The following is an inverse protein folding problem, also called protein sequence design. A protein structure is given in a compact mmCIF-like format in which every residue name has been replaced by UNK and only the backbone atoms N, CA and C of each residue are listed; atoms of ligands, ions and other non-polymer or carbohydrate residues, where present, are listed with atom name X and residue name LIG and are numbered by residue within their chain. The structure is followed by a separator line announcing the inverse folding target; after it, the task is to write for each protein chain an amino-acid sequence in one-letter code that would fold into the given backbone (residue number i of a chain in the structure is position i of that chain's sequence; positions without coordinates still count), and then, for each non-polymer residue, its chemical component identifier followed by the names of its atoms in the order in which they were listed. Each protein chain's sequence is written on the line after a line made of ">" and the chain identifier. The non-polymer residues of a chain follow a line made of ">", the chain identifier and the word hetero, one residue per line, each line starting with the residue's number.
data_IF_234593451035
#
_entry.id   IF_234593451035
#
_cell.length_a   1.000
_cell.length_b   1.000
_cell.length_c   1.000
_cell.angle_alpha   90.00
_cell.angle_beta   90.00
_cell.angle_gamma   90.00
#
_symmetry.space_group_name_H-M   'P 1'
#
loop_
_entity.id
_entity.type
_entity.pdbx_description
1 polymer ?
#
# COMPACT_ATOMS: atom_id res chain seq x y z
N UNK A 1 14.31 -7.02 1.93
CA UNK A 1 14.11 -7.60 0.38
C UNK A 1 12.98 -6.61 -0.67
N UNK A 2 11.94 -6.19 0.26
CA UNK A 2 10.82 -5.38 -0.55
C UNK A 2 11.65 -4.02 -0.94
N UNK A 3 12.33 -3.11 -0.33
CA UNK A 3 13.46 -2.43 -0.59
C UNK A 3 14.40 -2.54 -1.98
N UNK A 4 15.25 -3.45 -1.70
CA UNK A 4 15.81 -3.54 -3.14
C UNK A 4 14.84 -4.14 -4.20
N UNK A 5 14.02 -4.72 -4.15
CA UNK A 5 13.19 -5.37 -4.80
C UNK A 5 12.18 -4.47 -6.11
N UNK A 6 11.97 -3.47 -5.03
CA UNK A 6 11.47 -2.28 -5.50
C UNK A 6 12.01 -1.01 -5.71
N UNK A 7 13.71 -1.20 -5.77
CA UNK A 7 14.62 0.00 -6.20
C UNK A 7 14.93 -0.46 -7.68
N UNK A 8 15.01 -2.22 -7.53
CA UNK A 8 15.60 -3.15 -9.08
C UNK A 8 14.53 -2.37 -10.15
N UNK A 9 13.40 -3.10 -9.84
CA UNK A 9 12.31 -3.74 -10.64
C UNK A 9 10.69 -2.35 -10.45
N UNK A 10 10.88 -2.63 -8.73
CA UNK A 10 9.26 -2.19 -8.70
C UNK A 10 8.85 -1.02 -9.03
N UNK A 11 9.39 0.03 -8.55
CA UNK A 11 9.51 1.49 -8.87
C UNK A 11 9.37 1.62 -10.54
N UNK A 12 9.94 1.21 -11.13
CA UNK A 12 9.94 1.56 -12.31
C UNK A 12 8.79 0.46 -13.20
N UNK A 13 7.90 -0.04 -12.25
CA UNK A 13 6.66 -1.07 -12.88
C UNK A 13 6.05 -0.16 -12.44
N UNK A 14 6.03 0.67 -11.31
CA UNK A 14 4.95 1.49 -10.57
C UNK A 14 4.80 2.62 -11.06
N UNK A 15 5.98 3.64 -11.92
CA UNK A 15 5.88 5.08 -12.03
C UNK A 15 6.83 5.18 -13.43
N UNK A 16 7.05 3.92 -13.70
CA UNK A 16 8.05 4.42 -15.32
C UNK A 16 7.16 4.53 -16.59
N UNK A 17 7.67 4.96 -17.47
CA UNK A 17 6.61 5.22 -18.77
C UNK A 17 5.69 3.91 -18.84
N UNK A 18 4.36 4.65 -18.88
CA UNK A 18 3.07 3.51 -19.04
C UNK A 18 3.48 2.69 -20.48
N UNK A 19 3.74 1.47 -20.71
CA UNK A 19 3.18 0.53 -21.57
C UNK A 19 1.74 0.02 -21.77
N UNK A 20 1.01 0.65 -22.56
CA UNK A 20 -0.54 0.17 -22.79
C UNK A 20 -1.41 0.82 -21.37
N UNK A 21 -0.96 1.48 -20.47
CA UNK A 21 -1.14 1.73 -19.51
C UNK A 21 -1.91 0.45 -18.31
N UNK A 22 -0.81 -0.43 -18.33
CA UNK A 22 -1.12 -1.66 -17.47
C UNK A 22 0.29 -2.03 -16.72
N UNK A 23 1.80 -1.24 -16.84
CA UNK A 23 2.72 -1.53 -16.73
C UNK A 23 3.66 -0.46 -17.01
N UNK A 24 4.36 -0.04 -16.08
CA UNK A 24 5.61 1.26 -16.53
C UNK A 24 6.78 0.03 -16.77
N UNK A 25 7.24 1.08 -17.83
CA UNK A 25 8.72 0.26 -18.70
C UNK A 25 9.95 0.99 -18.16
N UNK A 26 10.38 2.15 -17.32
CA UNK A 26 11.36 3.19 -17.36
C UNK A 26 11.47 3.16 -16.00
N UNK A 27 12.49 4.37 -15.87
CA UNK A 27 13.12 4.01 -14.56
C UNK A 27 13.35 2.64 -13.31
N UNK A 28 14.08 1.83 -13.96
CA UNK A 28 14.26 0.85 -13.46
C UNK A 28 15.62 1.04 -12.71
N UNK A 29 15.99 0.56 -11.34
CA UNK A 29 16.90 1.13 -10.41
C UNK A 29 17.66 2.46 -10.64
N UNK A 30 16.08 3.48 -10.97
CA UNK A 30 15.88 4.83 -10.04
C UNK A 30 17.04 5.81 -11.84
N UNK A 31 17.13 4.63 -12.60
CA UNK A 31 18.50 4.93 -14.23
C UNK A 31 17.89 6.11 -14.65
N UNK A 32 16.75 6.81 -14.76
CA UNK A 32 16.03 8.09 -15.14
C UNK A 32 15.81 9.01 -14.17
N UNK A 33 16.23 9.24 -13.24
CA UNK A 33 16.06 9.36 -11.94
C UNK A 33 17.67 10.33 -11.42
N UNK A 34 17.60 11.94 -12.22
CA UNK A 34 18.86 11.95 -11.30
C UNK A 34 18.81 13.50 -10.19
N UNK A 35 19.44 14.20 -9.95
CA UNK A 35 19.01 15.47 -9.24
C UNK A 35 18.03 16.27 -10.30
N UNK A 36 17.46 16.87 -9.07
CA UNK A 36 16.17 17.66 -10.13
C UNK A 36 15.30 17.01 -10.93
N UNK A 37 15.30 15.92 -10.77
CA UNK A 37 13.99 15.28 -11.40
C UNK A 37 13.03 15.47 -10.55
N UNK A 38 11.49 15.55 -11.22
CA UNK A 38 10.37 15.73 -11.06
C UNK A 38 9.70 14.87 -10.99
N UNK A 39 8.45 13.94 -10.18
CA UNK A 39 7.75 12.91 -10.23
C UNK A 39 6.36 13.38 -9.34
N UNK A 40 5.34 13.72 -9.90
CA UNK A 40 4.32 14.30 -9.31
C UNK A 40 4.44 15.69 -9.06
N UNK A 41 5.00 16.25 -9.80
CA UNK A 41 5.82 17.48 -8.74
C UNK A 41 6.61 17.73 -7.59
N UNK A 42 7.10 16.43 -7.12
CA UNK A 42 8.32 16.75 -6.30
C UNK A 42 9.61 16.06 -6.26
N UNK A 43 10.52 15.76 -5.77
CA UNK A 43 12.01 15.98 -6.18
C UNK A 43 11.90 14.18 -6.14
N UNK A 44 12.27 13.75 -7.11
CA UNK A 44 12.04 12.20 -7.88
C UNK A 44 12.81 11.11 -6.84
N UNK A 45 14.01 11.78 -6.39
CA UNK A 45 14.44 10.86 -4.91
C UNK A 45 13.22 10.80 -3.44
N UNK A 46 12.98 11.97 -3.15
CA UNK A 46 11.85 12.19 -2.24
C UNK A 46 10.81 11.15 -2.52
N UNK A 47 10.25 11.46 -3.50
CA UNK A 47 9.19 10.43 -4.13
C UNK A 47 9.56 9.38 -4.18
N UNK A 48 10.11 8.76 -4.73
CA UNK A 48 10.91 7.23 -4.63
C UNK A 48 10.95 6.71 -2.79
N UNK A 49 11.42 7.91 -2.13
CA UNK A 49 11.88 7.34 -0.78
C UNK A 49 10.34 7.08 -0.10
N UNK A 50 9.43 7.76 -0.27
CA UNK A 50 8.18 8.27 0.41
C UNK A 50 7.90 6.83 -0.45
N UNK A 51 7.78 6.31 -1.36
CA UNK A 51 6.85 5.27 -2.27
C UNK A 51 7.55 3.98 -1.61
N UNK A 52 8.82 3.57 -1.57
CA UNK A 52 9.40 2.57 -0.95
C UNK A 52 8.67 2.41 0.82
N UNK A 53 8.70 2.99 1.70
CA UNK A 53 7.96 3.15 2.58
C UNK A 53 6.80 2.85 2.53
N UNK A 54 6.02 3.01 1.84
CA UNK A 54 4.34 2.42 1.04
C UNK A 54 4.47 1.04 1.16
N UNK A 55 5.35 0.24 0.42
CA UNK A 55 5.94 -0.71 -0.26
C UNK A 55 6.17 -1.65 0.69
N UNK A 56 6.82 -0.79 1.55
CA UNK A 56 7.36 -1.78 3.28
C UNK A 56 6.26 -2.18 3.57
N UNK A 57 5.06 -1.18 3.89
CA UNK A 57 3.76 -1.43 4.52
C UNK A 57 2.73 -2.42 4.10
N UNK A 58 2.65 -2.74 2.57
CA UNK A 58 2.03 -3.38 1.81
C UNK A 58 2.55 -4.96 2.06
N UNK A 59 4.07 -5.28 2.30
CA UNK A 59 4.41 -6.20 2.66
C UNK A 59 4.24 -7.00 3.67
N UNK A 60 4.54 -5.78 4.80
CA UNK A 60 4.57 -6.00 6.32
C UNK A 60 3.39 -6.44 6.47
N UNK A 61 2.05 -6.27 6.14
CA UNK A 61 0.80 -6.57 6.25
C UNK A 61 0.93 -8.08 6.18
N UNK A 62 1.56 -8.71 5.03
CA UNK A 62 1.70 -10.32 4.49
C UNK A 62 2.51 -10.97 5.62
N UNK A 63 3.10 -10.40 6.01
CA UNK A 63 4.32 -11.02 7.32
C UNK A 63 3.08 -10.73 8.89
N UNK A 64 2.09 -10.27 9.06
CA UNK A 64 1.63 -10.55 10.23
C UNK A 64 0.81 -11.84 10.09
N UNK A 65 0.32 -11.86 8.45
CA UNK A 65 -0.91 -12.60 8.51
C UNK A 65 -0.33 -14.18 8.95
N UNK A 66 0.73 -14.32 7.99
CA UNK A 66 1.74 -15.07 8.15
C UNK A 66 2.82 -15.94 9.15
N UNK A 67 2.81 -15.00 10.10
CA UNK A 67 3.45 -15.27 11.48
C UNK A 67 3.89 -16.55 11.85
N UNK A 68 4.31 -16.98 12.66
CA UNK A 68 4.77 -18.41 13.19
C UNK A 68 4.73 -19.53 12.84
N UNK A 69 4.72 -19.55 10.96
CA UNK A 69 4.35 -20.82 10.66
C UNK A 69 5.25 -20.90 9.01
N UNK A 70 5.50 -19.62 8.73
CA UNK A 70 6.20 -19.18 7.42
C UNK A 70 7.89 -19.28 7.75
N UNK A 71 8.36 -20.14 7.11
CA UNK A 71 9.90 -20.12 7.09
C UNK A 71 10.52 -18.77 6.57
N UNK A 72 11.47 -18.24 6.95
CA UNK A 72 12.52 -16.69 7.25
C UNK A 72 12.51 -16.75 5.69
N UNK A 73 13.08 -17.47 5.33
CA UNK A 73 13.56 -17.68 3.82
C UNK A 73 12.29 -17.73 2.30
N UNK A 74 11.07 -18.04 2.56
CA UNK A 74 10.31 -17.81 1.72
C UNK A 74 9.48 -16.55 1.88
N UNK A 75 9.70 -15.58 3.06
CA UNK A 75 9.39 -14.68 3.58
C UNK A 75 10.31 -13.68 2.86
N UNK A 76 11.90 -13.76 2.80
CA UNK A 76 12.45 -13.05 1.84
C UNK A 76 11.95 -12.91 0.79
N UNK A 77 12.02 -14.21 0.25
CA UNK A 77 11.08 -14.45 -1.64
C UNK A 77 9.95 -13.92 -1.97
N UNK A 78 9.00 -13.93 -1.04
CA UNK A 78 7.47 -13.24 -0.99
C UNK A 78 7.84 -11.62 -0.46
N UNK A 79 8.75 -11.10 -0.07
CA UNK A 79 8.98 -9.79 0.37
C UNK A 79 9.67 -9.05 -1.11
N UNK A 80 10.50 -10.11 -1.41
CA UNK A 80 11.24 -9.37 -2.94
C UNK A 80 9.83 -9.30 -4.05
N UNK A 81 8.81 -10.48 -4.24
CA UNK A 81 7.92 -10.60 -4.97
C UNK A 81 7.25 -8.85 -5.00
N UNK A 82 6.61 -9.15 -3.94
CA UNK A 82 5.35 -7.81 -3.49
C UNK A 82 6.15 -6.90 -3.82
N UNK A 83 7.50 -6.49 -3.00
CA UNK A 83 7.96 -5.33 -3.90
C UNK A 83 8.37 -4.76 -5.15
N UNK A 84 8.76 -6.04 -5.96
CA UNK A 84 9.33 -5.97 -6.73
C UNK A 84 8.18 -5.98 -8.45
N UNK A 85 6.85 -6.48 -8.07
CA UNK A 85 5.52 -7.01 -9.18
C UNK A 85 5.06 -6.62 -8.40
N UNK A 86 4.32 -7.37 -7.21
CA UNK A 86 2.81 -7.36 -7.23
C UNK A 86 1.94 -6.09 -6.58
N UNK A 87 2.66 -5.32 -5.78
CA UNK A 87 2.28 -4.20 -5.62
C UNK A 87 2.39 -3.05 -6.36
N UNK A 88 3.71 -3.12 -7.14
CA UNK A 88 4.13 -1.71 -8.08
C UNK A 88 2.83 -2.15 -9.27
N UNK A 89 2.05 -3.42 -9.82
CA UNK A 89 1.67 -3.77 -10.88
C UNK A 89 0.05 -2.65 -10.26
N UNK A 90 -0.65 -2.78 -8.94
CA UNK A 90 -1.48 -2.60 -8.41
C UNK A 90 -1.08 -0.42 -8.08
N UNK A 91 0.08 -0.38 -7.75
CA UNK A 91 0.45 1.32 -7.94
C UNK A 91 0.16 1.73 -9.19
N UNK A 92 0.95 1.19 -10.15
CA UNK A 92 0.79 1.79 -11.65
C UNK A 92 -0.72 1.99 -12.35
N UNK A 93 -1.80 0.94 -11.89
CA UNK A 93 -2.78 1.20 -12.12
C UNK A 93 -3.66 2.47 -11.59
N UNK A 94 -3.48 2.40 -10.28
CA UNK A 94 -4.32 3.90 -9.65
C UNK A 94 -3.12 4.76 -9.51
N UNK A 95 -2.20 4.92 -9.13
CA UNK A 95 -1.45 6.08 -8.51
C UNK A 95 -0.21 6.41 -9.96
N UNK A 96 -0.06 5.33 -10.16
CA UNK A 96 0.66 5.87 -11.70
C UNK A 96 0.23 5.98 -13.12
N UNK A 97 0.30 6.02 -14.05
CA UNK A 97 -0.51 6.29 -15.28
C UNK A 97 -0.97 5.27 -16.24
N UNK A 98 -1.39 4.41 -15.16
CA UNK A 98 -2.59 2.86 -15.20
C UNK A 98 -3.62 3.03 -16.00
N UNK A 99 -4.52 2.15 -16.09
CA UNK A 99 -5.87 2.23 -16.64
C UNK A 99 -6.82 2.70 -15.92
N UNK A 100 -6.94 2.71 -14.42
CA UNK A 100 -8.02 2.71 -13.27
C UNK A 100 -7.37 4.13 -12.85
N UNK A 101 -6.25 5.00 -13.20
CA UNK A 101 -5.64 5.75 -12.78
C UNK A 101 -6.38 7.31 -12.69
N UNK A 102 -6.69 8.11 -11.95
CA UNK A 102 -6.73 9.95 -12.02
C UNK A 102 -6.10 10.26 -13.02
N UNK A 103 -4.65 9.99 -13.44
CA UNK A 103 -3.72 10.40 -14.46
C UNK A 103 -4.04 9.56 -15.34
N UNK A 104 -4.98 10.51 -16.75
CA UNK A 104 -3.94 10.40 -17.88
C UNK A 104 -3.55 8.96 -18.44
N UNK A 105 -4.61 8.05 -18.85
CA UNK A 105 -3.93 6.97 -19.87
C UNK A 105 -4.33 7.46 -21.89
N UNK A 106 -3.26 7.17 -22.39
CA UNK A 106 -3.20 8.30 -23.43
C UNK A 106 -4.22 7.09 -24.23
N UNK A 107 -4.86 7.60 -24.77
CA UNK A 107 -5.94 7.33 -26.08
C UNK A 107 -5.15 7.06 -27.20
N UNK A 108 -5.91 6.29 -28.42
CA UNK A 108 -5.12 6.32 -30.07
C UNK A 108 -5.28 7.15 -30.44
N UNK A 109 -5.36 8.50 -30.01
CA UNK A 109 -5.56 9.71 -30.51
C UNK A 109 -4.53 10.47 -29.67
N UNK A 110 -3.86 9.92 -28.74
CA UNK A 110 -2.70 10.69 -27.91
C UNK A 110 -3.39 11.58 -26.79
N UNK A 111 -4.61 11.77 -26.47
CA UNK A 111 -5.64 12.24 -25.79
C UNK A 111 -5.78 10.90 -24.31
N UNK A 112 -5.94 12.13 -22.81
CA UNK A 112 -5.80 11.51 -21.78
C UNK A 112 -7.51 10.70 -21.17
N UNK A 113 -7.32 10.04 -21.26
CA UNK A 113 -8.77 9.58 -20.35
C UNK A 113 -9.22 8.40 -19.69
N UNK A 114 -9.63 8.44 -18.49
CA UNK A 114 -9.94 6.86 -17.53
C UNK A 114 -10.46 6.09 -18.43
N UNK A 115 -11.04 5.21 -18.01
CA UNK A 115 -11.02 3.57 -18.61
C UNK A 115 -12.70 3.71 -18.48
N UNK A 116 -13.29 4.43 -17.56
CA UNK A 116 -14.84 4.37 -17.02
C UNK A 116 -16.02 5.32 -17.96
N UNK A 117 -15.33 6.03 -18.41
CA UNK A 117 -15.81 7.12 -19.04
C UNK A 117 -14.97 8.54 -20.04
N UNK A 118 -15.38 8.83 -21.06
CA UNK A 118 -14.44 9.40 -22.09
C UNK A 118 -14.99 10.74 -22.13
N UNK A 119 -15.38 11.51 -21.03
CA UNK A 119 -16.05 12.58 -21.03
C UNK A 119 -15.21 13.55 -19.72
N UNK A 120 -15.14 14.94 -20.10
CA UNK A 120 -14.34 15.98 -19.30
C UNK A 120 -14.82 15.87 -17.50
N UNK A 121 -15.72 15.06 -17.56
CA UNK A 121 -15.76 15.12 -16.21
C UNK A 121 -15.78 13.91 -15.04
N UNK A 122 -15.03 12.93 -15.87
CA UNK A 122 -14.81 11.74 -15.43
C UNK A 122 -13.40 11.80 -14.42
N UNK A 123 -13.28 11.17 -13.64
CA UNK A 123 -12.16 10.97 -12.60
C UNK A 123 -12.01 9.01 -12.80
N UNK A 124 -10.58 8.86 -12.71
CA UNK A 124 -10.12 7.69 -12.25
C UNK A 124 -10.87 7.44 -10.83
N UNK A 125 -10.16 6.43 -10.28
CA UNK A 125 -9.94 5.75 -9.09
C UNK A 125 -9.37 6.80 -8.34
N UNK A 126 -10.41 7.20 -7.30
CA UNK A 126 -9.74 7.58 -5.94
C UNK A 126 -8.95 6.79 -4.99
N UNK A 127 -7.69 6.87 -4.68
CA UNK A 127 -7.17 6.15 -3.54
C UNK A 127 -6.32 6.92 -3.27
N UNK A 128 -6.13 8.24 -1.73
CA UNK A 128 -5.85 9.38 -1.13
C UNK A 128 -4.40 8.75 -0.65
N UNK A 129 -4.33 7.52 -0.26
CA UNK A 129 -2.93 7.15 0.92
C UNK A 129 -3.10 5.64 1.06
N UNK A 130 -4.02 5.11 0.18
CA UNK A 130 -3.81 3.79 -0.30
C UNK A 130 -4.81 2.28 0.41
N UNK A 131 -6.01 2.66 0.68
CA UNK A 131 -6.84 2.18 1.45
C UNK A 131 -7.24 1.02 0.39
N UNK A 132 -7.21 0.63 -0.81
CA UNK A 132 -7.00 0.16 -2.22
C UNK A 132 -5.52 -0.75 -2.08
N UNK A 133 -4.55 0.22 -2.70
CA UNK A 133 -3.45 -0.17 -3.34
C UNK A 133 -2.52 -1.25 -2.58
N UNK A 134 -2.66 -0.24 -0.79
CA UNK A 134 -1.74 -0.59 0.22
C UNK A 134 -2.82 -1.77 0.92
N UNK A 135 -3.24 -1.60 1.68
CA UNK A 135 -4.16 -2.20 2.16
C UNK A 135 -4.77 -3.13 1.88
N UNK A 136 -5.56 -3.02 1.24
CA UNK A 136 -6.30 -4.12 0.24
C UNK A 136 -5.87 -5.56 -0.12
N UNK A 137 -4.17 -4.65 -0.92
CA UNK A 137 -3.48 -6.02 -1.75
C UNK A 137 -2.68 -6.47 -0.93
N UNK A 138 -2.24 -5.56 0.08
CA UNK A 138 -1.28 -6.25 1.21
C UNK A 138 -2.14 -7.35 1.49
N UNK A 139 -3.70 -6.87 2.11
CA UNK A 139 -4.46 -8.01 2.71
C UNK A 139 -4.68 -9.09 1.92
N UNK A 140 -4.95 -9.17 0.70
CA UNK A 140 -5.49 -10.35 -0.31
C UNK A 140 -4.01 -11.10 -0.38
N UNK A 141 -3.02 -10.36 -0.25
CA UNK A 141 -1.79 -11.18 -0.52
C UNK A 141 -1.67 -12.09 0.47
N UNK A 142 -2.37 -11.40 2.48
CA UNK A 142 -1.92 -12.18 3.25
C UNK A 142 -3.09 -13.48 3.17
N UNK A 143 -4.23 -12.99 2.95
CA UNK A 143 -5.38 -13.74 2.95
C UNK A 143 -4.74 -15.39 2.08
N UNK A 144 -4.14 -14.87 0.73
CA UNK A 144 -4.11 -15.88 0.05
C UNK A 144 -2.65 -16.68 0.52
N UNK A 145 -2.06 -15.89 1.13
CA UNK A 145 -0.51 -16.84 1.87
C UNK A 145 -1.19 -17.59 3.22
N UNK A 146 -2.15 -16.97 4.38
CA UNK A 146 -2.67 -17.75 4.85
C UNK A 146 -3.58 -19.01 4.49
N UNK A 147 -4.25 -18.91 3.41
CA UNK A 147 -4.98 -20.28 2.77
C UNK A 147 -4.04 -21.11 2.47
N UNK A 148 -2.80 -20.64 1.87
CA UNK A 148 -1.82 -21.80 1.52
C UNK A 148 -1.19 -22.46 2.13
N UNK A 149 -0.84 -21.50 3.17
CA UNK A 149 0.22 -22.13 4.96
C UNK A 149 -1.01 -22.95 5.62
N UNK A 150 -2.72 -23.08 5.47
CA UNK A 150 -3.40 -23.71 6.35
C UNK A 150 -3.06 -23.02 7.71
N UNK A 151 -3.71 -23.70 9.04
CA UNK A 151 -4.25 -22.86 10.26
C UNK A 151 -2.86 -23.13 10.83
N UNK A 152 -2.81 -22.08 11.99
CA UNK A 152 -2.20 -22.48 12.94
C UNK A 152 -2.14 -23.76 13.59
N UNK A 153 -0.77 -24.65 13.83
CA UNK A 153 -1.51 -25.91 14.77
C UNK A 153 -2.13 -25.38 16.25
N UNK A 154 -3.20 -26.05 16.37
CA UNK A 154 -4.01 -26.37 17.48
C UNK A 154 -4.63 -25.22 17.24
N UNK A 155 -5.14 -24.07 15.83
CA UNK A 155 -5.90 -23.21 16.44
C UNK A 155 -7.14 -23.89 16.25
N UNK A 156 -7.41 -24.89 15.61
CA UNK A 156 -8.75 -25.46 15.02
C UNK A 156 -8.67 -26.94 15.49
N UNK A 157 -9.57 -27.37 16.42
CA UNK A 157 -10.12 -29.16 16.84
C UNK A 157 -9.99 -29.77 15.88
N UNK A 158 -8.78 -30.85 15.76
CA UNK A 158 -8.67 -31.79 14.64
C UNK A 158 -10.07 -32.14 14.39
N UNK A 159 -11.26 -32.50 15.32
CA UNK A 159 -11.47 -33.58 14.96
C UNK A 159 -13.38 -32.47 15.42
N UNK A 160 -13.18 -31.57 16.57
CA UNK A 160 -14.51 -30.81 16.79
C UNK A 160 -14.78 -29.80 16.00
N UNK A 161 -13.60 -29.04 14.82
CA UNK A 161 -13.33 -28.10 14.30
C UNK A 161 -13.45 -26.59 15.77
N UNK A 162 -13.85 -26.86 16.74
CA UNK A 162 -13.89 -25.85 17.62
C UNK A 162 -12.27 -25.14 17.43
N UNK A 163 -13.13 -23.47 17.84
CA UNK A 163 -11.95 -22.58 17.78
C UNK A 163 -11.27 -22.73 19.00
N UNK A 164 -10.02 -22.67 19.12
CA UNK A 164 -9.21 -22.66 20.42
C UNK A 164 -9.01 -20.95 20.43
N UNK A 165 -8.86 -20.89 21.46
CA UNK A 165 -8.09 -19.48 21.61
C UNK A 165 -6.78 -19.29 21.60
N UNK A 166 -6.44 -18.38 21.01
CA UNK A 166 -4.51 -18.13 20.95
C UNK A 166 -4.89 -16.57 21.40
N UNK A 167 -4.59 -16.70 23.35
CA UNK A 167 -4.02 -15.03 23.79
C UNK A 167 -2.73 -14.58 22.99
N UNK A 168 -2.79 -13.23 23.06
CA UNK A 168 -1.84 -12.45 22.67
C UNK A 168 -0.58 -12.90 23.94
N UNK A 169 0.65 -12.88 23.49
CA UNK A 169 1.99 -12.78 24.33
C UNK A 169 2.04 -11.64 25.52
N UNK A 170 2.09 -10.32 24.23
CA UNK A 170 1.98 -9.38 25.30
C UNK A 170 0.77 -8.30 24.76
N UNK A 171 0.44 -7.53 26.10
CA UNK A 171 -0.94 -6.57 25.96
C UNK A 171 -0.05 -5.37 25.82
N UNK A 172 0.74 -5.15 26.39
CA UNK A 172 1.68 -4.15 26.54
C UNK A 172 2.11 -3.66 25.24
N UNK A 173 2.76 -5.01 24.42
CA UNK A 173 3.55 -4.90 23.17
C UNK A 173 2.44 -4.48 22.09
N UNK A 174 0.96 -5.27 22.21
CA UNK A 174 0.37 -4.73 21.08
C UNK A 174 -0.21 -3.50 21.49
N UNK A 175 -0.25 -2.43 22.32
CA UNK A 175 -1.04 -1.40 22.73
C UNK A 175 0.10 -0.31 22.48
N UNK A 176 1.70 -0.57 22.62
CA UNK A 176 2.86 -0.01 22.24
C UNK A 176 2.80 -0.06 20.54
N UNK A 177 2.79 -0.91 19.81
CA UNK A 177 2.90 -1.02 18.38
C UNK A 177 1.39 -0.15 17.78
N UNK A 178 0.33 -0.42 18.52
CA UNK A 178 -0.90 0.17 17.90
C UNK A 178 -0.46 1.89 18.07
N UNK A 179 -0.16 2.17 18.84
CA UNK A 179 0.24 3.47 19.14
C UNK A 179 0.91 4.20 18.21
N UNK A 180 2.21 3.47 17.69
CA UNK A 180 3.25 3.81 16.70
C UNK A 180 2.62 3.49 15.68
N UNK A 181 2.04 3.05 15.28
CA UNK A 181 0.69 2.52 13.82
C UNK A 181 0.17 3.76 13.76
N UNK A 182 -0.80 4.08 15.04
CA UNK A 182 -1.57 5.37 14.59
C UNK A 182 -1.11 6.54 14.48
N UNK A 183 0.71 7.09 15.32
CA UNK A 183 1.16 8.01 15.54
C UNK A 183 1.93 8.32 13.71
N UNK A 184 1.99 7.38 13.00
CA UNK A 184 3.02 7.06 11.57
C UNK A 184 1.77 7.32 10.60
N UNK A 185 0.48 7.17 10.81
CA UNK A 185 -0.55 7.12 9.87
C UNK A 185 -1.15 8.39 9.88
N UNK A 186 -0.62 9.53 10.79
CA UNK A 186 -0.84 11.30 10.00
C UNK A 186 0.24 11.00 8.91
N UNK A 187 1.75 11.31 9.21
CA UNK A 187 2.69 10.87 8.48
C UNK A 187 2.50 10.40 7.06
N UNK A 188 1.78 9.24 6.77
CA UNK A 188 1.52 8.12 5.92
C UNK A 188 0.10 8.88 5.16
N UNK A 189 -0.89 9.92 5.95
CA UNK A 189 -2.13 10.01 5.03
C UNK A 189 -1.79 11.68 4.20
N UNK A 190 -1.17 12.15 5.57
CA UNK A 190 -0.79 13.86 5.12
C UNK A 190 0.51 13.76 3.98
N UNK A 191 1.50 12.68 4.28
CA UNK A 191 2.88 12.57 3.31
C UNK A 191 1.92 12.54 1.91
N UNK A 192 0.82 11.67 1.61
CA UNK A 192 0.61 11.28 0.61
C UNK A 192 -0.63 12.50 -0.44
N UNK A 193 -0.40 13.69 0.35
CA UNK A 193 -0.68 15.13 -0.36
C UNK A 193 0.70 15.54 -1.66
N UNK A 194 1.84 14.62 -1.09
CA UNK A 194 3.16 15.13 -1.62
C UNK A 194 3.58 16.63 -1.55
N UNK A 195 2.96 17.10 -0.91
CA UNK A 195 3.17 18.80 -0.99
C UNK A 195 2.36 19.55 0.42
N UNK A 196 3.38 20.43 1.59
CA UNK A 196 2.96 20.86 2.24
C UNK A 196 2.15 22.48 2.02
N UNK A 197 3.31 23.30 0.90
CA UNK A 197 3.11 24.66 0.44
C UNK A 197 2.23 24.46 -0.66
N UNK A 198 1.66 25.32 -0.63
CA UNK A 198 -0.30 25.41 -1.28
C UNK A 198 -0.71 24.44 -0.67
N UNK A 199 -0.80 23.96 0.11
CA UNK A 199 -2.00 22.56 0.40
C UNK A 199 -2.18 22.33 2.12
N UNK A 200 -1.41 23.60 2.71
CA UNK A 200 -1.73 23.30 4.28
C UNK A 200 -3.25 23.57 4.21
N UNK A 201 -4.78 23.45 3.94
CA UNK A 201 -5.79 23.48 4.21
C UNK A 201 -6.52 21.91 3.99
N UNK A 202 -5.82 21.28 2.43
CA UNK A 202 -5.99 19.94 2.52
C UNK A 202 -5.23 18.83 3.46
N UNK A 203 -4.07 19.58 3.86
CA UNK A 203 -3.52 18.88 5.06
C UNK A 203 -4.11 18.86 6.18
N UNK A 204 -4.42 20.01 6.44
CA UNK A 204 -5.12 20.66 8.19
C UNK A 204 -6.66 19.08 8.07
N UNK A 205 -7.55 19.09 6.69
CA UNK A 205 -8.42 17.79 6.93
C UNK A 205 -8.19 17.16 6.65
N UNK A 206 -7.15 16.52 5.73
CA UNK A 206 -6.52 15.35 6.01
C UNK A 206 -6.02 14.73 7.56
N UNK A 207 -5.24 15.41 7.96
CA UNK A 207 -5.33 15.35 9.49
C UNK A 207 -6.00 14.98 10.73
N UNK A 208 -7.41 15.88 10.57
CA UNK A 208 -8.42 15.87 11.42
C UNK A 208 -9.81 14.66 11.35
N UNK A 209 -9.57 14.21 9.82
CA UNK A 209 -10.42 13.08 9.56
C UNK A 209 -9.68 11.92 10.07
N UNK A 210 -8.14 12.08 9.77
CA UNK A 210 -7.34 10.58 10.54
C UNK A 210 -7.43 10.60 11.83
N UNK A 211 -7.60 12.20 12.23
CA UNK A 211 -7.52 11.95 13.87
C UNK A 211 -8.95 11.03 14.21
N UNK A 212 -10.71 11.92 13.80
CA UNK A 212 -11.54 11.15 13.99
C UNK A 212 -11.97 10.20 13.49
N UNK A 213 -11.54 9.31 12.66
CA UNK A 213 -11.50 8.26 12.30
C UNK A 213 -10.90 7.04 13.09
N UNK A 214 -9.89 7.22 13.29
CA UNK A 214 -9.11 5.98 14.32
C UNK A 214 -9.85 6.70 15.68
N UNK A 215 -10.36 7.68 16.70
CA UNK A 215 -11.15 7.42 17.53
C UNK A 215 -12.34 7.25 17.55
N UNK A 216 -13.64 7.48 16.46
CA UNK A 216 -14.68 6.90 16.20
C UNK A 216 -14.34 5.27 15.92
N UNK A 217 -13.41 4.59 15.41
CA UNK A 217 -13.46 3.11 15.60
C UNK A 217 -12.74 2.51 16.95
N UNK A 218 -11.98 2.86 17.10
CA UNK A 218 -11.58 2.54 19.06
C UNK A 218 -12.91 2.76 19.52
N UNK A 219 -14.00 4.10 19.51
CA UNK A 219 -15.40 3.64 20.12
C UNK A 219 -16.07 2.67 19.99
N UNK A 220 -16.34 2.47 18.32
CA UNK A 220 -17.26 1.56 17.82
C UNK A 220 -16.93 0.12 18.67
N UNK A 221 -15.18 0.21 17.96
CA UNK A 221 -14.75 -1.74 18.57
C UNK A 221 -15.10 -1.62 19.40
N UNK A 222 -14.57 -0.67 20.85
CA UNK A 222 -15.01 -1.09 22.10
C UNK A 222 -16.49 -1.17 22.76
N UNK A 223 -17.47 -1.04 22.31
CA UNK A 223 -18.99 -0.54 22.77
C UNK A 223 -19.41 -2.23 21.82
N UNK A 224 -18.75 -2.72 20.68
CA UNK A 224 -19.34 -3.83 20.12
C UNK A 224 -18.89 -4.84 21.13
N UNK A 225 -17.87 -5.04 21.80
CA UNK A 225 -17.19 -5.86 22.03
C UNK A 225 -17.80 -6.09 23.72
N UNK A 226 -18.06 -5.23 24.49
CA UNK A 226 -18.46 -5.80 25.74
C UNK A 226 -20.22 -5.58 25.85
#
# INVERSE_FOLDING_TARGET
>A
MTIAGFYCLGFGIAFGETQGCIIGGSNFGLSGISDGSRIQGVSGFAFWFFEVGIAGTATTIVSGSTCERMRLEAYFAVSAILGAIVYPVAVHWVWGNGFLSTHACPDLQGGYHPIFTRTERSNGVIDLAGSAVVHTVGGFCGLVGTVMLGPRIGRFGEYTREVNPMPPHSYILVAVGSMIIWASFFAFNCGSTLQLVGNGDLVGKILVNTAMSSATSCITCTTISI
#
